data_IF_437818812646
#
_entry.id   IF_437818812646
#
_cell.length_a   1.000
_cell.length_b   1.000
_cell.length_c   1.000
_cell.angle_alpha   90.00
_cell.angle_beta   90.00
_cell.angle_gamma   90.00
#
_symmetry.space_group_name_H-M   'P 1'
#
loop_
_entity.id
_entity.type
_entity.pdbx_description
1 polymer ?
#
# COMPACT_ATOMS: atom_id res chain seq x y z
N UNK A 1 1.83 5.06 -33.00
CA UNK A 1 2.20 5.85 -31.65
C UNK A 1 1.87 5.24 -30.63
N UNK A 2 3.19 4.63 -30.52
CA UNK A 2 3.86 3.63 -29.07
C UNK A 2 5.00 3.59 -28.60
N UNK A 3 5.69 4.94 -28.86
CA UNK A 3 6.62 5.64 -28.17
C UNK A 3 6.69 5.66 -26.65
N UNK A 4 5.57 6.30 -26.04
CA UNK A 4 5.56 6.74 -24.76
C UNK A 4 5.68 5.22 -23.98
N UNK A 5 4.59 4.11 -24.61
CA UNK A 5 4.30 3.02 -23.72
C UNK A 5 5.80 2.15 -23.68
N UNK A 6 6.33 1.84 -24.44
CA UNK A 6 8.09 1.22 -24.86
C UNK A 6 8.53 1.94 -23.54
N UNK A 7 9.18 3.05 -23.11
CA UNK A 7 9.83 4.08 -22.15
C UNK A 7 9.58 2.77 -20.70
N UNK A 8 8.47 3.54 -20.57
CA UNK A 8 7.89 2.95 -19.10
C UNK A 8 7.94 1.31 -19.01
N UNK A 9 7.57 0.32 -19.96
CA UNK A 9 8.27 -1.04 -20.13
C UNK A 9 9.53 -1.45 -20.05
N UNK A 10 10.05 -0.50 -20.84
CA UNK A 10 11.97 -0.74 -20.40
C UNK A 10 12.45 -0.36 -19.44
N UNK A 11 12.10 0.75 -18.89
CA UNK A 11 12.40 0.93 -17.26
C UNK A 11 12.11 -0.15 -16.38
N UNK A 12 10.76 -0.68 -16.27
CA UNK A 12 9.74 -1.41 -15.88
C UNK A 12 10.60 -3.11 -15.65
N UNK A 13 11.14 -3.19 -16.89
CA UNK A 13 11.97 -4.44 -17.49
C UNK A 13 13.62 -4.07 -16.46
N UNK A 14 14.01 -3.12 -16.29
CA UNK A 14 15.14 -2.75 -15.90
C UNK A 14 15.22 -2.66 -14.40
N UNK A 15 14.12 -1.99 -13.89
CA UNK A 15 14.18 -2.14 -12.15
C UNK A 15 13.48 -3.05 -11.64
N UNK A 16 13.59 -3.88 -10.53
CA UNK A 16 13.35 -5.21 -9.49
C UNK A 16 12.29 -3.98 -9.02
N UNK A 17 11.16 -4.25 -9.46
CA UNK A 17 10.10 -3.29 -9.12
C UNK A 17 8.75 -4.17 -8.40
N UNK A 18 7.72 -4.58 -7.75
CA UNK A 18 6.88 -5.10 -6.96
C UNK A 18 5.96 -5.06 -8.37
N UNK A 19 5.42 -6.34 -8.42
CA UNK A 19 4.08 -6.57 -9.51
C UNK A 19 3.22 -5.06 -9.40
N UNK A 20 2.58 -5.53 -8.07
CA UNK A 20 1.51 -4.33 -7.97
C UNK A 20 1.68 -2.26 -8.61
N UNK A 21 3.06 -2.27 -8.48
CA UNK A 21 3.42 -0.89 -8.58
C UNK A 21 3.40 -1.35 -9.84
N UNK A 22 4.12 -1.87 -11.02
CA UNK A 22 4.31 -2.15 -11.93
C UNK A 22 2.45 -2.75 -13.13
N UNK A 23 1.78 -3.35 -12.69
CA UNK A 23 0.28 -2.76 -12.99
C UNK A 23 -0.25 -1.83 -12.79
N UNK A 24 0.10 -0.52 -11.85
CA UNK A 24 -0.84 0.41 -11.82
C UNK A 24 -0.20 1.59 -12.56
N UNK A 25 1.17 1.20 -12.83
CA UNK A 25 2.40 2.26 -13.46
C UNK A 25 1.45 1.71 -15.22
N UNK A 26 1.56 0.68 -15.25
CA UNK A 26 1.12 0.31 -16.94
C UNK A 26 -0.37 1.02 -16.82
N UNK A 27 -1.48 0.89 -16.14
CA UNK A 27 -2.47 1.36 -15.84
C UNK A 27 -2.06 2.72 -16.20
N UNK A 28 -1.33 3.57 -15.34
CA UNK A 28 -1.16 5.31 -16.00
C UNK A 28 -0.58 5.40 -16.87
N UNK A 29 0.08 4.51 -17.37
CA UNK A 29 0.73 4.88 -18.74
C UNK A 29 -0.04 4.87 -20.51
N UNK A 30 -1.34 3.61 -19.85
CA UNK A 30 -2.61 3.87 -20.62
C UNK A 30 -3.62 4.82 -20.69
N UNK A 31 -3.32 5.50 -19.43
CA UNK A 31 -4.33 6.55 -19.22
C UNK A 31 -6.11 6.45 -18.82
N UNK A 32 -5.85 5.32 -17.88
CA UNK A 32 -7.05 3.62 -17.98
C UNK A 32 -7.30 4.03 -16.60
N UNK A 33 -8.05 4.10 -16.24
CA UNK A 33 -8.97 3.14 -14.50
C UNK A 33 -8.54 1.82 -14.71
N UNK A 34 -8.43 1.70 -13.25
CA UNK A 34 -8.47 0.37 -13.13
C UNK A 34 -8.86 -0.78 -13.16
N UNK A 35 -10.35 -0.09 -13.60
CA UNK A 35 -11.81 -1.42 -13.74
C UNK A 35 -11.82 -1.22 -15.19
N UNK A 36 -11.12 -0.63 -16.24
CA UNK A 36 -11.24 -0.52 -17.75
C UNK A 36 -9.79 -1.32 -17.62
N UNK A 37 -8.51 -1.26 -17.13
CA UNK A 37 -7.56 -2.06 -17.23
C UNK A 37 -7.73 -3.37 -16.53
N UNK A 38 -8.56 -3.82 -15.97
CA UNK A 38 -8.61 -5.30 -15.48
C UNK A 38 -9.31 -5.82 -16.30
N UNK A 39 -10.40 -5.62 -17.39
CA UNK A 39 -10.79 -5.83 -18.25
C UNK A 39 -10.51 -6.34 -19.89
N UNK A 40 -8.91 -5.08 -19.54
CA UNK A 40 -7.91 -5.35 -20.99
C UNK A 40 -7.42 -6.55 -20.72
N UNK A 41 -6.93 -6.14 -19.22
CA UNK A 41 -5.53 -7.61 -19.05
C UNK A 41 -6.73 -9.11 -18.44
N UNK A 42 -8.54 -9.25 -18.77
CA UNK A 42 -9.12 -10.10 -18.74
C UNK A 42 -9.20 -10.59 -17.16
N UNK A 43 -8.95 -9.67 -16.41
CA UNK A 43 -9.05 -9.71 -14.82
C UNK A 43 -10.13 -9.31 -14.18
N UNK A 44 -11.13 -9.79 -13.04
CA UNK A 44 -11.79 -8.87 -12.46
C UNK A 44 -11.29 -7.89 -11.61
N UNK A 45 -12.10 -7.04 -11.73
CA UNK A 45 -11.80 -5.73 -11.43
C UNK A 45 -11.50 -5.36 -10.16
N UNK A 46 -12.16 -6.04 -9.05
CA UNK A 46 -11.66 -6.33 -7.88
C UNK A 46 -10.40 -7.44 -7.37
N UNK A 47 -10.19 -8.60 -8.12
CA UNK A 47 -9.04 -9.08 -7.94
C UNK A 47 -8.03 -8.17 -8.41
N UNK A 48 -7.67 -7.15 -9.54
CA UNK A 48 -7.08 -6.02 -9.52
C UNK A 48 -6.60 -5.32 -8.62
N UNK A 49 -7.88 -4.57 -8.04
CA UNK A 49 -7.13 -3.83 -6.54
C UNK A 49 -6.45 -4.26 -5.42
N UNK A 50 -7.53 -6.01 -5.19
CA UNK A 50 -7.12 -6.79 -3.92
C UNK A 50 -5.55 -6.90 -4.48
N UNK A 51 -5.17 -7.35 -5.88
CA UNK A 51 -4.11 -7.15 -5.94
C UNK A 51 -3.07 -6.38 -6.08
N UNK A 52 -3.34 -5.03 -6.17
CA UNK A 52 -2.72 -4.02 -6.28
C UNK A 52 -2.01 -3.55 -4.74
N UNK A 53 -3.37 -4.24 -3.76
CA UNK A 53 -3.25 -3.66 -1.99
C UNK A 53 -3.23 -4.49 -1.28
N UNK A 54 -2.24 -5.99 -2.16
CA UNK A 54 -1.54 -6.73 -1.22
C UNK A 54 -2.15 -7.53 -0.81
N UNK A 55 -3.77 -7.50 -0.66
CA UNK A 55 -4.74 -8.49 -0.22
C UNK A 55 -4.92 -9.90 -0.49
N UNK A 56 -4.03 -10.18 -1.65
CA UNK A 56 -3.95 -10.95 -2.52
C UNK A 56 -2.90 -12.29 -1.92
N UNK A 57 -3.49 -13.35 -1.31
CA UNK A 57 -2.35 -13.87 -0.64
C UNK A 57 -2.07 -15.23 -1.79
N UNK A 58 -2.54 -15.72 -3.19
CA UNK A 58 -2.18 -16.69 -4.09
C UNK A 58 -2.79 -16.10 -5.01
N UNK A 59 -2.35 -15.23 -6.19
CA UNK A 59 -2.76 -15.30 -7.42
C UNK A 59 -3.28 -16.74 -8.18
N UNK A 60 -4.23 -17.08 -9.13
CA UNK A 60 -4.49 -18.30 -9.41
C UNK A 60 -3.76 -18.33 -10.61
N UNK A 61 -3.00 -19.31 -11.45
CA UNK A 61 -2.03 -19.70 -12.32
C UNK A 61 -2.31 -18.87 -13.53
N UNK A 62 -3.52 -19.43 -13.65
CA UNK A 62 -4.26 -18.54 -15.45
C UNK A 62 -4.23 -16.77 -14.81
N UNK A 63 -4.08 -16.25 -13.87
CA UNK A 63 -4.00 -15.01 -13.60
C UNK A 63 -2.84 -14.46 -13.96
N UNK A 64 -1.76 -15.34 -13.64
CA UNK A 64 -0.21 -14.59 -13.59
C UNK A 64 -0.35 -15.47 -15.42
N UNK A 65 -0.51 -15.90 -15.74
CA UNK A 65 -0.43 -16.20 -17.22
C UNK A 65 -0.89 -14.57 -18.02
N UNK A 66 -1.53 -14.42 -17.69
CA UNK A 66 -2.47 -13.04 -18.47
C UNK A 66 -1.91 -12.34 -17.86
N UNK A 67 -1.42 -11.44 -16.79
CA UNK A 67 -0.80 -10.78 -16.62
C UNK A 67 1.03 -10.63 -17.16
N UNK A 68 1.53 -12.14 -17.57
CA UNK A 68 2.65 -12.11 -17.98
C UNK A 68 2.52 -11.55 -19.52
N UNK A 69 1.17 -11.78 -20.38
CA UNK A 69 1.18 -11.67 -21.27
C UNK A 69 0.74 -10.06 -21.71
N UNK A 70 0.23 -9.36 -20.69
CA UNK A 70 -0.20 -8.52 -20.88
C UNK A 70 1.13 -7.17 -20.30
N UNK A 71 2.00 -7.74 -19.54
CA UNK A 71 3.14 -6.79 -19.40
C UNK A 71 4.21 -7.50 -20.58
N UNK A 72 4.51 -8.21 -20.77
CA UNK A 72 5.62 -9.19 -21.79
C UNK A 72 6.86 -9.57 -21.05
N UNK A 73 6.41 -10.10 -19.88
CA UNK A 73 7.12 -10.65 -19.36
C UNK A 73 6.77 -12.34 -19.17
N UNK A 74 8.23 -13.09 -18.47
CA UNK A 74 7.88 -14.16 -18.45
C UNK A 74 7.14 -14.78 -17.18
N UNK A 75 6.31 -15.79 -17.03
CA UNK A 75 5.58 -16.24 -16.08
C UNK A 75 5.99 -16.21 -14.93
N UNK A 76 7.61 -16.96 -14.74
CA UNK A 76 8.17 -16.80 -13.40
C UNK A 76 8.56 -15.73 -13.23
N UNK A 77 9.28 -14.75 -13.59
CA UNK A 77 9.12 -13.29 -13.50
C UNK A 77 8.37 -12.32 -13.12
N UNK A 78 6.84 -12.82 -13.24
CA UNK A 78 5.33 -12.27 -12.44
C UNK A 78 5.21 -12.95 -11.14
N UNK A 79 5.44 -14.08 -11.22
CA UNK A 79 5.67 -14.98 -10.09
C UNK A 79 6.39 -14.13 -9.28
N UNK A 80 7.41 -14.15 -9.38
CA UNK A 80 8.96 -13.67 -8.74
C UNK A 80 8.30 -12.53 -7.87
N UNK A 81 7.91 -11.07 -8.96
CA UNK A 81 7.42 -9.89 -8.71
C UNK A 81 6.22 -9.95 -8.05
N UNK A 82 5.50 -11.03 -7.87
CA UNK A 82 4.29 -11.44 -6.99
C UNK A 82 4.63 -11.28 -5.61
N UNK A 83 5.30 -12.08 -5.52
CA UNK A 83 6.30 -12.18 -3.82
C UNK A 83 7.22 -10.72 -3.53
N UNK A 84 7.31 -9.87 -4.20
CA UNK A 84 7.79 -8.94 -3.73
C UNK A 84 7.05 -7.39 -3.31
N UNK A 85 7.19 -7.13 -2.27
CA UNK A 85 6.53 -6.01 -1.31
C UNK A 85 6.87 -4.44 -2.15
N UNK A 86 6.00 -3.96 -1.46
CA UNK A 86 5.90 -2.24 -2.21
C UNK A 86 7.05 -1.67 -1.27
N UNK A 87 7.74 -0.84 -1.52
CA UNK A 87 8.33 0.23 -0.74
C UNK A 87 7.94 1.37 -0.14
N UNK A 88 7.96 1.59 1.23
CA UNK A 88 7.28 1.81 2.29
C UNK A 88 7.68 3.58 1.67
N UNK A 89 6.45 4.35 1.27
CA UNK A 89 6.47 5.70 1.18
C UNK A 89 5.57 6.59 2.19
N UNK A 90 5.70 8.40 1.56
CA UNK A 90 5.03 8.76 2.77
C UNK A 90 3.24 8.60 2.43
N UNK A 91 2.47 9.53 3.12
CA UNK A 91 1.11 9.23 2.96
C UNK A 91 1.23 9.99 1.40
N UNK A 92 0.10 9.75 0.23
CA UNK A 92 -0.05 10.36 -0.87
C UNK A 92 -1.05 11.48 -0.51
N UNK A 93 -1.52 12.20 0.65
CA UNK A 93 -2.13 13.06 1.34
C UNK A 93 -1.14 14.34 1.28
N UNK A 94 -0.09 13.54 2.06
CA UNK A 94 1.12 14.58 2.19
C UNK A 94 1.91 14.74 1.09
N UNK A 95 2.71 14.08 0.21
CA UNK A 95 3.36 14.34 -1.44
C UNK A 95 2.95 15.03 -1.89
N UNK A 96 0.88 14.90 -1.84
CA UNK A 96 0.42 15.93 -2.80
C UNK A 96 0.40 17.30 -2.24
N UNK A 97 0.41 17.68 -0.93
CA UNK A 97 0.29 18.99 -0.10
C UNK A 97 2.14 19.39 -0.26
N UNK A 98 2.87 18.95 -0.38
CA UNK A 98 4.18 19.30 -0.83
C UNK A 98 4.66 19.55 -2.10
N UNK A 99 3.92 19.03 -2.99
CA UNK A 99 4.25 19.35 -4.82
C UNK A 99 3.13 20.57 -5.21
N UNK A 100 1.49 20.77 -4.09
CA UNK A 100 0.53 21.90 -4.21
C UNK A 100 2.05 22.86 -3.98
N UNK A 101 2.16 23.07 -2.86
CA UNK A 101 2.74 24.31 -1.99
C UNK A 101 3.73 25.23 -3.06
N UNK A 102 3.52 26.29 -2.89
CA UNK A 102 3.91 27.44 -3.57
C UNK A 102 3.70 27.71 -5.23
N UNK A 103 3.29 26.62 -5.59
CA UNK A 103 2.91 26.04 -6.85
C UNK A 103 1.05 26.30 -7.26
N UNK A 104 1.04 25.46 -6.94
CA UNK A 104 -0.64 25.32 -6.89
C UNK A 104 -2.21 25.63 -6.08
N UNK A 105 -2.84 26.37 -6.51
CA UNK A 105 -4.34 25.98 -5.24
C UNK A 105 -5.40 25.01 -5.37
N UNK A 106 -5.94 24.29 -4.47
CA UNK A 106 -6.78 23.58 -4.91
C UNK A 106 -7.73 23.78 -6.38
N UNK A 107 -7.98 25.37 -6.45
CA UNK A 107 -9.40 25.19 -7.54
C UNK A 107 -8.13 25.34 -8.92
N UNK A 108 -7.06 25.79 -9.06
CA UNK A 108 -6.02 25.49 -10.53
C UNK A 108 -6.06 23.98 -10.40
N UNK A 109 -5.57 23.36 -9.84
CA UNK A 109 -5.35 21.98 -9.92
C UNK A 109 -6.57 20.94 -10.07
N UNK A 110 -7.68 21.37 -9.89
CA UNK A 110 -9.35 21.21 -10.50
C UNK A 110 -9.30 21.33 -12.11
N UNK A 111 -8.67 22.69 -12.28
CA UNK A 111 -9.64 23.00 -13.26
C UNK A 111 -7.99 22.29 -14.69
N UNK A 112 -6.40 22.26 -14.52
CA UNK A 112 -5.66 21.30 -15.00
C UNK A 112 -5.70 20.06 -15.48
N UNK A 113 -6.28 19.01 -14.22
CA UNK A 113 -6.35 17.85 -13.95
C UNK A 113 -7.73 17.75 -14.30
N UNK A 114 -8.92 18.21 -14.49
CA UNK A 114 -10.08 17.92 -14.64
C UNK A 114 -10.32 16.99 -13.47
N UNK A 115 -9.97 17.00 -12.22
CA UNK A 115 -10.76 15.89 -11.61
C UNK A 115 -11.66 17.24 -10.20
N UNK A 116 -12.36 16.21 -9.89
CA UNK A 116 -13.53 17.13 -9.11
C UNK A 116 -12.76 17.68 -7.84
N UNK A 117 -13.32 19.11 -7.52
CA UNK A 117 -12.86 19.70 -6.13
C UNK A 117 -13.20 18.88 -4.91
N UNK A 118 -14.24 18.23 -4.97
CA UNK A 118 -14.50 16.92 -4.18
C UNK A 118 -13.34 15.70 -3.61
N UNK A 119 -12.99 15.34 -5.04
CA UNK A 119 -12.25 14.17 -4.95
C UNK A 119 -10.75 14.80 -4.52
N UNK A 120 -10.66 15.65 -5.13
CA UNK A 120 -8.83 16.57 -4.96
C UNK A 120 -9.06 16.67 -3.00
N UNK A 121 -10.38 17.46 -2.45
CA UNK A 121 -10.21 17.51 -0.96
C UNK A 121 -10.18 16.16 -0.53
N UNK A 122 -10.77 15.57 -0.60
CA UNK A 122 -11.04 14.02 -0.42
C UNK A 122 -9.31 13.10 -0.38
N UNK A 123 -8.30 13.56 -1.77
CA UNK A 123 -7.49 13.44 -1.72
C UNK A 123 -6.46 14.05 -0.42
N UNK A 124 -6.76 15.41 -0.48
CA UNK A 124 -5.66 16.17 0.51
C UNK A 124 -6.06 15.96 1.86
N UNK A 125 -6.85 15.09 2.54
CA UNK A 125 -7.70 14.61 4.10
C UNK A 125 -6.65 13.24 3.86
N UNK A 126 -6.22 12.46 2.82
CA UNK A 126 -6.42 11.21 2.69
C UNK A 126 -7.26 10.42 3.17
N UNK A 127 -8.55 10.84 2.58
CA UNK A 127 -9.52 9.70 2.53
C UNK A 127 -10.04 9.24 1.67
N UNK A 128 -9.38 9.43 0.49
CA UNK A 128 -9.61 8.61 -0.81
C UNK A 128 -7.92 8.63 -1.61
N UNK A 129 -7.53 7.46 -2.43
CA UNK A 129 -6.85 7.69 -3.35
C UNK A 129 -7.00 7.94 -5.06
N UNK A 130 -6.89 8.24 -5.78
CA UNK A 130 -6.67 8.93 -6.93
C UNK A 130 -6.95 7.55 -7.60
N UNK A 131 -7.98 7.18 -8.68
CA UNK A 131 -7.19 5.94 -9.53
C UNK A 131 -6.38 6.31 -10.74
N UNK A 132 -5.56 5.03 -11.67
CA UNK A 132 -4.49 5.53 -12.03
C UNK A 132 -4.49 5.87 -13.68
N UNK A 133 -5.76 6.62 -14.14
CA UNK A 133 -5.89 7.87 -14.82
C UNK A 133 -6.17 8.98 -13.98
N UNK A 134 -6.00 9.14 -13.03
CA UNK A 134 -6.36 10.36 -12.05
C UNK A 134 -4.63 10.86 -11.83
N UNK A 135 -4.47 9.69 -11.12
CA UNK A 135 -2.85 9.76 -10.97
C UNK A 135 -1.92 10.01 -11.88
N UNK A 136 -2.48 9.69 -13.04
CA UNK A 136 -1.53 9.82 -14.25
C UNK A 136 -2.20 11.59 -14.80
N UNK A 137 -2.96 12.05 -14.76
CA UNK A 137 -3.31 13.67 -14.84
C UNK A 137 -2.97 14.04 -13.68
N UNK A 138 -2.66 14.11 -12.35
CA UNK A 138 -1.54 14.64 -11.86
C UNK A 138 -0.02 14.63 -11.84
N UNK A 139 0.18 13.26 -12.58
CA UNK A 139 1.55 13.72 -12.96
C UNK A 139 1.60 14.32 -13.69
N UNK A 140 0.77 14.87 -14.73
CA UNK A 140 1.01 15.34 -15.96
C UNK A 140 1.40 16.87 -15.79
N UNK A 141 0.13 16.92 -14.59
CA UNK A 141 0.03 18.40 -13.96
C UNK A 141 1.11 18.98 -13.22
N UNK A 142 1.63 18.32 -12.13
CA UNK A 142 2.71 18.61 -11.12
C UNK A 142 4.09 18.11 -11.65
N UNK A 143 4.21 18.17 -12.73
CA UNK A 143 5.31 17.65 -13.46
C UNK A 143 6.59 16.59 -12.84
N UNK A 144 5.70 15.29 -12.31
CA UNK A 144 6.28 14.44 -10.95
C UNK A 144 6.30 13.14 -12.03
N UNK A 145 7.41 12.50 -11.75
CA UNK A 145 7.97 11.04 -12.08
C UNK A 145 6.58 10.02 -12.05
N UNK A 146 5.75 9.57 -12.91
CA UNK A 146 4.56 8.86 -13.01
C UNK A 146 4.90 7.31 -12.20
N UNK A 147 6.19 7.16 -12.59
CA UNK A 147 6.18 6.13 -11.33
C UNK A 147 6.84 6.27 -9.98
N UNK A 148 7.23 7.51 -9.23
CA UNK A 148 7.09 7.74 -8.12
C UNK A 148 5.95 7.65 -7.80
N UNK A 149 4.87 8.65 -8.44
CA UNK A 149 3.41 8.27 -8.03
C UNK A 149 2.74 7.21 -7.70
N UNK A 150 3.28 6.05 -8.52
CA UNK A 150 2.91 4.86 -8.64
C UNK A 150 3.18 4.26 -7.50
N UNK A 151 4.42 4.20 -6.78
CA UNK A 151 4.98 3.85 -5.77
C UNK A 151 4.79 4.12 -4.52
N UNK A 152 4.04 5.18 -4.85
CA UNK A 152 3.98 6.36 -3.18
C UNK A 152 1.98 5.86 -3.23
N UNK A 153 1.39 5.52 -4.31
CA UNK A 153 -0.01 5.44 -4.16
C UNK A 153 -0.23 3.81 -3.81
N UNK A 154 0.66 2.17 -4.57
CA UNK A 154 0.27 1.64 -4.35
C UNK A 154 0.82 1.17 -2.50
N UNK A 155 2.22 1.86 -2.27
CA UNK A 155 2.41 1.69 -1.10
C UNK A 155 1.47 2.24 -0.13
N UNK A 156 0.96 3.37 -0.15
CA UNK A 156 -0.35 4.38 0.62
C UNK A 156 -1.60 3.01 0.46
N UNK A 157 -2.10 3.14 -0.07
CA UNK A 157 -2.97 1.99 -0.65
C UNK A 157 -2.50 0.24 0.36
N UNK A 158 -1.98 -0.12 0.37
CA UNK A 158 -0.90 -1.04 0.64
C UNK A 158 -1.29 -1.32 2.42
N UNK A 159 -0.69 0.14 2.65
CA UNK A 159 -0.77 0.18 4.31
C UNK A 159 -2.30 0.25 4.77
N UNK A 160 -3.11 1.06 3.96
CA UNK A 160 -4.77 1.42 4.57
C UNK A 160 -4.95 0.26 4.10
N UNK A 161 -4.95 -0.71 3.69
CA UNK A 161 -5.90 -2.24 3.23
C UNK A 161 -5.21 -3.11 4.34
N UNK A 162 -4.03 -2.87 5.19
CA UNK A 162 -3.85 -3.79 6.41
C UNK A 162 -1.96 -4.65 5.72
N UNK A 163 -1.89 -4.50 4.82
CA UNK A 163 -0.42 -5.01 4.28
C UNK A 163 0.79 -4.16 4.80
N UNK A 164 1.58 -4.85 4.41
CA UNK A 164 3.28 -4.80 4.69
C UNK A 164 3.72 -4.33 3.40
N UNK A 165 4.72 -3.35 4.21
CA UNK A 165 5.76 -2.36 2.95
C UNK A 165 7.01 -2.50 3.40
N UNK A 166 7.80 -2.59 2.13
CA UNK A 166 9.76 -2.94 2.98
C UNK A 166 10.34 -1.31 3.64
N UNK A 167 10.86 -0.77 4.43
CA UNK A 167 12.08 0.17 3.99
C UNK A 167 12.33 0.68 3.26
N UNK A 168 12.82 1.88 3.00
CA UNK A 168 13.43 1.89 1.94
C UNK A 168 14.96 1.76 2.25
N UNK A 169 16.07 0.50 1.59
CA UNK A 169 16.87 0.21 1.79
C UNK A 169 18.42 1.83 1.54
N UNK A 170 18.30 2.08 2.64
CA UNK A 170 19.70 3.26 2.86
C UNK A 170 21.27 2.93 2.06
N UNK A 171 21.18 1.79 1.45
CA UNK A 171 21.81 1.56 0.61
C UNK A 171 22.43 2.05 -1.00
N UNK A 172 22.26 3.35 -0.99
CA UNK A 172 22.88 3.95 -2.29
C UNK A 172 23.32 5.18 -2.02
N UNK A 173 24.35 5.14 -0.67
CA UNK A 173 25.28 6.16 -0.86
C UNK A 173 26.65 5.79 -0.40
N UNK A 174 27.66 5.94 -0.44
CA UNK A 174 28.96 5.56 0.03
C UNK A 174 29.98 4.67 -0.81
N UNK A 175 29.63 3.91 -2.57
CA UNK A 175 30.46 3.76 -2.95
C UNK A 175 31.61 4.72 -3.48
N UNK A 176 32.38 5.39 -2.99
CA UNK A 176 33.30 6.36 -3.22
C UNK A 176 34.21 6.94 -2.06
N UNK A 177 35.27 5.86 -1.70
CA UNK A 177 36.05 6.56 -0.50
C UNK A 177 37.26 5.68 -0.29
N UNK A 178 37.46 5.20 -0.68
CA UNK A 178 39.12 4.52 -0.75
C UNK A 178 40.18 5.49 -0.73
N UNK A 179 41.26 6.12 -0.30
CA UNK A 179 42.50 5.58 -0.02
C UNK A 179 42.87 6.34 1.24
N UNK A 180 43.62 5.72 1.67
CA UNK A 180 44.61 6.03 3.05
C UNK A 180 44.41 5.24 4.24
N UNK A 181 45.47 4.41 4.00
CA UNK A 181 46.22 3.69 5.09
C UNK A 181 46.93 4.65 5.29
N UNK A 182 46.80 5.29 7.07
CA UNK A 182 47.82 5.40 8.03
C UNK A 182 48.04 4.41 9.51
N UNK A 183 49.06 4.42 9.61
CA UNK A 183 49.23 3.50 11.13
C UNK A 183 48.77 3.92 12.41
N UNK A 184 48.48 2.63 13.16
CA UNK A 184 48.20 2.99 15.00
C UNK A 184 48.97 4.20 15.33
N UNK A 185 48.57 4.83 16.56
CA UNK A 185 48.73 4.77 17.60
C UNK A 185 48.47 4.54 18.81
N UNK A 186 48.65 4.53 20.29
CA UNK A 186 48.34 3.84 20.97
C UNK A 186 47.42 5.61 22.23
N UNK A 187 46.73 5.16 23.11
CA UNK A 187 45.94 5.99 23.72
C UNK A 187 44.76 5.09 24.93
N UNK A 188 45.33 4.47 25.55
CA UNK A 188 44.73 3.94 27.14
C UNK A 188 44.03 4.78 27.36
N UNK A 189 42.41 5.09 28.21
CA UNK A 189 42.29 5.18 29.37
C UNK A 189 41.14 4.67 29.63
N UNK A 190 40.94 3.68 30.16
CA UNK A 190 40.41 2.80 31.35
C UNK A 190 39.71 3.94 32.28
N UNK A 191 38.99 4.26 32.67
CA UNK A 191 38.25 4.30 34.17
C UNK A 191 36.49 4.75 34.05
N UNK A 192 35.83 4.01 34.36
CA UNK A 192 35.15 3.66 35.46
C UNK A 192 33.97 4.68 35.95
N UNK A 193 32.84 3.97 35.90
CA UNK A 193 31.64 3.77 36.99
C UNK A 193 30.28 2.98 36.32
N UNK A 194 30.22 2.07 37.35
CA UNK A 194 28.93 1.10 36.85
C UNK A 194 27.51 2.07 37.58
N UNK A 195 26.69 1.17 37.60
CA UNK A 195 25.45 1.12 38.38
C UNK A 195 24.42 2.42 38.18
N UNK A 196 23.51 2.30 37.77
CA UNK A 196 22.20 2.68 37.67
C UNK A 196 21.06 1.55 37.61
N UNK A 197 21.23 0.31 38.12
CA UNK A 197 20.36 -0.89 38.37
C UNK A 197 18.72 -0.24 38.62
N UNK A 198 17.48 -0.01 38.45
CA UNK A 198 16.26 -0.88 38.87
C UNK A 198 15.09 -0.13 38.58
N UNK A 199 13.66 -0.58 38.45
CA UNK A 199 12.32 -0.33 38.27
C UNK A 199 12.21 0.25 36.45
N UNK A 200 11.64 -0.56 35.97
CA UNK A 200 10.24 -1.29 36.58
C UNK A 200 10.28 -2.52 35.58
N UNK A 201 9.96 -4.15 36.15
CA UNK A 201 10.08 -4.70 35.53
C UNK A 201 8.31 -5.23 35.18
N UNK A 202 8.00 -6.46 34.57
CA UNK A 202 7.06 -7.29 34.34
C UNK A 202 6.45 -7.06 33.13
N UNK A 203 5.59 -7.72 32.45
CA UNK A 203 5.22 -9.14 32.58
C UNK A 203 4.86 -9.72 30.89
N UNK A 204 5.98 -10.50 30.44
CA UNK A 204 6.06 -11.48 29.17
C UNK A 204 5.00 -12.77 29.59
N UNK A 205 3.82 -12.22 29.48
CA UNK A 205 3.17 -14.30 29.75
C UNK A 205 2.46 -14.85 30.74
N UNK A 206 1.09 -14.61 30.83
CA UNK A 206 0.14 -15.35 31.12
C UNK A 206 -0.95 -14.90 31.30
N UNK A 207 -2.08 -16.23 30.48
CA UNK A 207 -3.75 -15.97 30.95
C UNK A 207 -4.45 -14.95 30.57
N UNK A 208 -4.85 -14.63 29.05
CA UNK A 208 -6.80 -15.83 29.25
C UNK A 208 -7.30 -16.01 30.26
N UNK A 209 -8.50 -15.44 30.14
CA UNK A 209 -9.90 -15.48 30.94
C UNK A 209 -10.12 -14.56 31.87
N UNK A 210 -9.96 -12.64 31.01
CA UNK A 210 -10.97 -12.05 32.23
C UNK A 210 -10.99 -10.98 30.81
N UNK A 211 -12.45 -11.00 30.58
CA UNK A 211 -12.95 -9.76 29.49
C UNK A 211 -13.91 -10.26 28.33
N UNK A 212 -14.26 -11.26 29.09
CA UNK A 212 -15.65 -11.43 27.79
C UNK A 212 -16.70 -11.13 28.66
N UNK A 213 -17.47 -10.38 29.21
CA UNK A 213 -18.39 -9.67 30.16
C UNK A 213 -18.62 -8.20 29.40
N UNK A 214 -17.82 -7.28 29.43
CA UNK A 214 -18.52 -6.70 28.21
C UNK A 214 -18.60 -6.20 26.70
N UNK A 215 -18.21 -7.49 26.53
CA UNK A 215 -17.81 -7.73 24.72
C UNK A 215 -19.61 -8.11 24.28
N UNK A 216 -20.42 -8.65 25.16
CA UNK A 216 -21.61 -9.75 24.98
C UNK A 216 -22.88 -8.26 24.64
N UNK A 217 -22.69 -7.27 25.98
CA UNK A 217 -23.90 -6.51 25.36
C UNK A 217 -23.40 -5.67 24.21
N UNK A 218 -22.10 -5.45 23.96
CA UNK A 218 -21.45 -4.22 22.76
C UNK A 218 -22.18 -5.10 21.37
N UNK A 219 -22.16 -6.51 21.30
CA UNK A 219 -22.21 -7.34 20.31
C UNK A 219 -24.14 -7.31 20.19
N UNK A 220 -24.75 -7.33 21.38
CA UNK A 220 -26.13 -7.29 21.10
C UNK A 220 -26.44 -6.20 20.40
N UNK A 221 -25.62 -4.55 21.24
CA UNK A 221 -26.60 -4.03 20.52
C UNK A 221 -26.05 -3.51 19.30
N UNK A 222 -24.94 -3.80 18.71
CA UNK A 222 -24.15 -3.49 17.30
C UNK A 222 -25.67 -4.62 16.57
N UNK A 223 -25.59 -5.92 17.18
CA UNK A 223 -26.66 -6.89 16.37
C UNK A 223 -27.75 -6.76 16.01
N UNK A 224 -28.37 -5.99 16.73
CA UNK A 224 -30.04 -4.93 17.02
C UNK A 224 -29.92 -3.91 15.88
N UNK A 225 -28.62 -3.06 16.24
CA UNK A 225 -28.56 -1.97 14.99
C UNK A 225 -28.88 -2.03 13.64
N UNK A 226 -27.81 -3.78 13.46
CA UNK A 226 -28.30 -4.44 11.75
C UNK A 226 -29.56 -4.92 11.57
N UNK A 227 -30.14 -5.58 12.37
CA UNK A 227 -31.61 -6.33 12.26
C UNK A 227 -32.59 -6.31 13.18
N UNK A 228 -33.53 -4.75 12.47
CA UNK A 228 -34.39 -4.06 12.78
C UNK A 228 -36.06 -5.13 13.17
N UNK A 229 -35.82 -6.17 11.91
CA UNK A 229 -36.81 -6.86 11.89
C UNK A 229 -36.38 -8.34 12.12
N UNK A 230 -35.22 -8.51 12.97
CA UNK A 230 -34.81 -9.87 13.39
C UNK A 230 -35.32 -10.45 14.85
N UNK A 231 -35.79 -9.40 15.75
CA UNK A 231 -36.34 -10.45 16.88
C UNK A 231 -36.96 -11.44 17.26
N UNK A 232 -37.92 -11.70 16.44
CA UNK A 232 -38.27 -13.43 16.36
C UNK A 232 -37.47 -14.11 16.05
N UNK A 233 -36.73 -14.36 14.64
CA UNK A 233 -36.14 -15.36 14.15
C UNK A 233 -34.91 -15.72 15.24
N UNK A 234 -34.03 -14.93 15.90
CA UNK A 234 -33.11 -15.19 16.88
C UNK A 234 -33.53 -15.68 17.89
N UNK A 235 -34.37 -15.10 18.42
CA UNK A 235 -35.02 -15.66 20.09
C UNK A 235 -35.34 -17.49 19.29
N UNK A 236 -35.70 -17.97 18.58
CA UNK A 236 -36.36 -19.19 18.65
C UNK A 236 -34.94 -19.75 18.12
N UNK A 237 -34.23 -19.64 16.99
CA UNK A 237 -33.05 -19.86 17.19
C UNK A 237 -31.82 -20.59 18.51
N UNK A 238 -31.59 -19.33 19.04
CA UNK A 238 -31.37 -19.77 20.53
C UNK A 238 -31.85 -20.88 21.07
N UNK A 239 -33.49 -20.41 21.27
CA UNK A 239 -33.92 -21.52 22.14
C UNK A 239 -34.19 -23.05 21.86
N UNK A 240 -33.66 -22.92 20.20
CA UNK A 240 -33.43 -24.36 19.67
C UNK A 240 -31.95 -25.11 20.06
N UNK A 241 -31.38 -23.91 20.20
CA UNK A 241 -29.45 -24.50 20.61
C UNK A 241 -29.87 -25.09 22.03
N UNK A 242 -30.28 -23.95 22.82
CA UNK A 242 -29.97 -24.44 24.00
C UNK A 242 -31.30 -25.93 24.17
N UNK A 243 -32.46 -25.76 23.81
CA UNK A 243 -33.37 -27.45 23.94
C UNK A 243 -32.34 -28.51 23.53
N UNK A 244 -31.50 -28.45 22.43
CA UNK A 244 -30.82 -29.50 22.03
C UNK A 244 -29.37 -29.98 22.68
N UNK A 245 -29.02 -29.00 24.16
CA UNK A 245 -28.15 -29.45 24.97
C UNK A 245 -27.97 -29.97 25.85
#
# INVERSE_FOLDING_TARGET
>A
MNEVSTGVLKEAQTNNLPLSVLLFSCAMSQKMPLSDFAKTVGIGPLSLRQFISGQTQRPRGKTLELLAETLNLPVDEVRRRSAMRPTSAPPFSEWLKHHMDGTFSRARLTRETRISDGALRNYLSGQTLPDSDQAQRLAETLSADPLEIAKILVADQTVRSGGETVLPSSNATNAAGMPGGYMNDMGLNEDDSSDILRRHGGLIGRTAALGMVGDEERLLELWRQLHPQGRRATLIYIAGLLAEG
#
